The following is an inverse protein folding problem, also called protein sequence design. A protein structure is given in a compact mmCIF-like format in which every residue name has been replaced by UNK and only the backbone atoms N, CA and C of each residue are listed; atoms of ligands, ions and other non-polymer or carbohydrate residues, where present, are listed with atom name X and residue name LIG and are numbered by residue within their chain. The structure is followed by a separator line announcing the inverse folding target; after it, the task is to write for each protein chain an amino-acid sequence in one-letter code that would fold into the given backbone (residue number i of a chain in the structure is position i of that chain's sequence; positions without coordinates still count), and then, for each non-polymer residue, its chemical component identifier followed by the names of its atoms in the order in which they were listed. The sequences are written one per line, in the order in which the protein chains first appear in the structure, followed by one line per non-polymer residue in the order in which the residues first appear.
data_IF_208307645888
#
_entry.id   IF_208307645888
#
_cell.length_a   1.000
_cell.length_b   1.000
_cell.length_c   1.000
_cell.angle_alpha   90.00
_cell.angle_beta   90.00
_cell.angle_gamma   90.00
#
_symmetry.space_group_name_H-M   'P 1'
#
loop_
_entity.id
_entity.type
_entity.pdbx_description
1 polymer ?
#
# COMPACT_ATOMS: atom_id res chain seq x y z
N UNK A 1 -2.09 -13.58 9.23
CA UNK A 1 -2.39 -13.11 7.78
C UNK A 1 -1.76 -14.19 6.89
N UNK A 2 -2.83 -14.45 6.06
CA UNK A 2 -2.45 -14.74 4.58
C UNK A 2 -2.71 -13.54 3.62
N UNK A 3 -2.27 -14.32 2.66
CA UNK A 3 -2.02 -13.23 0.92
C UNK A 3 -2.25 -14.66 -0.29
N UNK A 4 -2.84 -13.96 -0.55
CA UNK A 4 -2.75 -14.74 -2.15
C UNK A 4 -2.50 -13.83 -3.11
N UNK A 5 -1.66 -14.05 -3.92
CA UNK A 5 -1.04 -13.47 -5.39
C UNK A 5 -1.35 -14.19 -6.14
N UNK A 6 -2.50 -13.72 -7.50
CA UNK A 6 -2.56 -14.74 -8.52
C UNK A 6 -1.92 -13.95 -9.93
N UNK A 7 -1.91 -14.85 -10.80
CA UNK A 7 -1.20 -14.24 -11.84
C UNK A 7 -2.56 -14.27 -12.72
N UNK A 8 -2.72 -13.08 -13.41
CA UNK A 8 -3.77 -12.48 -14.07
C UNK A 8 -2.96 -11.54 -15.48
N UNK A 9 -4.02 -11.61 -16.47
CA UNK A 9 -3.77 -11.11 -17.70
C UNK A 9 -3.43 -9.63 -17.55
N UNK A 10 -2.37 -9.09 -17.29
CA UNK A 10 -2.56 -7.43 -16.97
C UNK A 10 -0.78 -7.27 -17.26
N UNK A 11 -1.16 -6.23 -17.84
CA UNK A 11 0.51 -5.38 -18.39
C UNK A 11 1.59 -5.47 -16.98
N UNK A 12 0.77 -4.22 -16.20
CA UNK A 12 1.43 -4.23 -15.03
C UNK A 12 0.66 -3.94 -13.82
N UNK A 13 0.72 -4.20 -13.01
CA UNK A 13 -0.02 -4.11 -11.08
C UNK A 13 -0.06 -5.92 -10.50
N UNK A 14 0.59 -5.65 -9.50
CA UNK A 14 0.25 -6.83 -8.43
C UNK A 14 -0.90 -6.53 -7.71
N UNK A 15 -1.69 -7.97 -7.57
CA UNK A 15 -3.02 -7.24 -6.77
C UNK A 15 -2.45 -8.76 -5.76
N UNK A 16 -2.63 -8.62 -4.55
CA UNK A 16 -2.73 -9.44 -3.57
C UNK A 16 -3.78 -9.56 -2.97
N UNK A 17 -4.92 -10.74 -2.62
CA UNK A 17 -5.81 -10.85 -1.78
C UNK A 17 -5.31 -11.34 -0.18
N UNK A 18 -5.57 -10.33 0.84
CA UNK A 18 -5.26 -10.46 2.50
C UNK A 18 -6.37 -10.79 3.11
N UNK A 19 -6.31 -11.93 3.87
CA UNK A 19 -6.96 -12.01 5.19
C UNK A 19 -5.88 -12.05 6.21
N UNK A 20 -6.79 -10.78 7.52
CA UNK A 20 -5.86 -10.94 8.31
C UNK A 20 -6.09 -10.91 9.72
N UNK A 21 -5.67 -11.45 10.82
CA UNK A 21 -5.84 -11.98 12.01
C UNK A 21 -5.14 -10.69 12.96
N UNK A 22 -5.48 -10.33 13.91
CA UNK A 22 -5.10 -9.25 14.94
C UNK A 22 -5.14 -10.06 16.01
N UNK A 23 -3.71 -9.79 16.70
CA UNK A 23 -2.81 -10.91 18.05
C UNK A 23 -3.36 -10.05 19.38
N UNK A 24 -4.55 -9.94 19.20
CA UNK A 24 -5.72 -8.20 20.44
C UNK A 24 -6.59 -9.56 20.21
N UNK A 25 -7.03 -9.05 22.35
CA UNK A 25 -8.32 -8.99 22.67
C UNK A 25 -9.46 -9.07 21.90
N UNK A 26 -10.75 -9.70 21.84
CA UNK A 26 -11.46 -9.08 20.96
C UNK A 26 -12.37 -7.45 21.29
N UNK A 27 -12.44 -7.45 22.61
CA UNK A 27 -12.59 -5.82 22.72
C UNK A 27 -11.68 -4.95 22.19
N UNK A 28 -10.34 -5.53 21.61
CA UNK A 28 -9.20 -4.64 21.28
C UNK A 28 -9.23 -4.45 19.86
N UNK A 29 -9.76 -5.21 18.97
CA UNK A 29 -9.28 -5.17 17.61
C UNK A 29 -10.49 -4.18 17.22
N UNK A 30 -9.74 -3.63 16.19
CA UNK A 30 -10.17 -1.94 15.17
C UNK A 30 -11.23 -2.14 14.79
N UNK A 31 -11.91 -1.40 14.50
CA UNK A 31 -13.31 -1.80 13.88
C UNK A 31 -12.54 -1.25 12.10
N UNK A 32 -13.49 -1.83 11.03
CA UNK A 32 -12.79 -1.53 9.71
C UNK A 32 -12.49 0.14 9.80
N UNK A 33 -13.55 1.02 9.95
CA UNK A 33 -13.50 2.44 10.23
C UNK A 33 -12.23 3.19 11.11
N UNK A 34 -11.84 2.28 11.90
CA UNK A 34 -10.28 2.89 12.46
C UNK A 34 -8.87 2.09 11.57
N UNK A 35 -9.43 1.18 11.13
CA UNK A 35 -8.45 0.52 9.86
C UNK A 35 -8.00 1.66 8.52
N UNK A 36 -9.64 2.01 8.08
CA UNK A 36 -9.57 2.22 7.39
C UNK A 36 -9.09 4.31 7.48
N UNK A 37 -9.01 4.87 8.40
CA UNK A 37 -8.87 5.58 9.22
C UNK A 37 -7.35 5.76 8.92
N UNK A 38 -6.71 5.34 10.05
CA UNK A 38 -5.11 4.65 10.26
C UNK A 38 -4.48 4.74 8.63
N UNK A 39 -5.08 3.90 7.43
CA UNK A 39 -4.55 3.72 5.99
C UNK A 39 -4.49 4.84 5.12
N UNK A 40 -5.69 5.41 5.68
CA UNK A 40 -5.68 7.28 4.75
C UNK A 40 -5.27 8.23 5.46
N UNK A 41 -4.53 7.91 6.66
CA UNK A 41 -3.85 9.33 7.53
C UNK A 41 -2.06 8.93 7.55
N UNK A 42 -2.33 7.63 6.67
CA UNK A 42 -0.74 7.18 6.47
C UNK A 42 0.03 7.84 6.31
N UNK A 43 1.61 8.11 6.59
CA UNK A 43 2.55 8.79 6.23
C UNK A 43 4.09 8.51 7.21
N UNK A 44 4.60 8.98 6.04
CA UNK A 44 6.37 8.18 6.48
C UNK A 44 7.35 8.77 6.52
N UNK A 45 8.58 8.34 6.63
CA UNK A 45 9.48 9.49 6.46
C UNK A 45 9.68 10.12 5.27
N UNK A 46 9.52 9.34 4.03
CA UNK A 46 9.66 9.94 2.47
C UNK A 46 8.37 11.25 2.45
N UNK A 47 7.28 10.91 3.06
CA UNK A 47 6.02 12.11 2.88
C UNK A 47 6.88 13.51 3.42
N UNK A 48 7.25 13.39 4.93
CA UNK A 48 7.97 14.10 5.86
C UNK A 48 9.04 14.83 5.60
N UNK A 49 9.83 14.23 4.48
CA UNK A 49 10.83 15.31 4.09
C UNK A 49 10.53 15.51 2.65
N UNK A 50 9.28 15.72 1.73
CA UNK A 50 8.85 15.41 1.11
C UNK A 50 9.84 15.18 -0.75
N UNK A 51 10.14 13.80 -0.39
CA UNK A 51 10.69 13.55 -1.34
C UNK A 51 10.27 13.30 -2.32
N UNK A 52 11.02 13.53 -3.71
CA UNK A 52 10.54 13.92 -5.08
C UNK A 52 9.59 12.51 -5.72
N UNK A 53 10.21 11.19 -5.44
CA UNK A 53 9.63 10.43 -5.59
C UNK A 53 8.77 9.70 -4.87
N UNK A 54 8.44 10.67 -3.88
CA UNK A 54 7.73 9.84 -2.39
C UNK A 54 6.16 10.05 -3.38
N UNK A 55 5.16 9.03 -3.10
CA UNK A 55 3.89 9.62 -2.79
C UNK A 55 3.22 10.81 -1.87
N UNK A 56 2.37 11.23 -2.45
CA UNK A 56 1.88 12.53 -1.47
C UNK A 56 0.68 11.66 -0.99
N UNK A 57 0.03 10.61 -1.38
CA UNK A 57 -1.14 10.09 -0.67
C UNK A 57 -0.32 8.15 -0.55
N UNK A 58 0.44 7.46 0.39
CA UNK A 58 0.77 6.62 0.28
C UNK A 58 -0.04 4.99 -0.21
N UNK A 59 -0.94 5.20 0.97
CA UNK A 59 -2.39 4.18 0.83
C UNK A 59 -3.83 4.95 -0.01
N UNK A 60 -4.26 4.30 -0.73
CA UNK A 60 -4.93 5.15 -1.21
C UNK A 60 -6.46 4.00 -1.15
N UNK A 61 -7.59 4.19 -0.66
CA UNK A 61 -8.44 3.35 -0.13
C UNK A 61 -9.68 3.79 -1.85
N UNK A 62 -10.68 1.99 -1.49
CA UNK A 62 -11.35 2.17 -2.83
C UNK A 62 -12.99 1.54 -1.92
N UNK A 63 -14.00 2.12 -2.45
CA UNK A 63 -14.93 1.95 -1.84
C UNK A 63 -15.93 1.10 -2.75
N UNK A 64 -15.55 1.02 -3.91
CA UNK A 64 -15.60 0.53 -5.41
C UNK A 64 -16.07 -0.62 -4.91
N UNK A 65 -17.62 -1.51 -5.25
CA UNK A 65 -16.76 -3.03 -5.22
C UNK A 65 -15.74 -3.82 -6.16
N UNK A 66 -15.91 -3.12 -7.25
CA UNK A 66 -15.02 -3.50 -8.76
C UNK A 66 -13.87 -2.94 -8.29
N UNK A 67 -12.94 -2.35 -7.19
CA UNK A 67 -11.84 -1.55 -7.16
C UNK A 67 -11.38 -2.54 -6.06
N UNK A 68 -9.73 -2.88 -5.92
CA UNK A 68 -8.49 -1.99 -7.21
C UNK A 68 -8.47 -2.93 -8.59
N UNK A 69 -8.35 -1.91 -9.25
CA UNK A 69 -8.18 -2.79 -10.69
C UNK A 69 -6.71 -2.38 -11.68
N UNK A 70 -6.24 -3.35 -11.47
CA UNK A 70 -4.53 -2.86 -12.27
C UNK A 70 -4.70 -1.68 -13.34
N UNK A 71 -5.22 -1.98 -14.38
CA UNK A 71 -6.06 -0.92 -15.46
C UNK A 71 -6.09 0.63 -14.87
N UNK A 72 -6.94 0.14 -13.83
CA UNK A 72 -7.27 2.15 -13.41
C UNK A 72 -6.45 2.23 -12.72
N UNK A 73 -5.98 1.47 -11.28
CA UNK A 73 -5.46 1.73 -10.29
C UNK A 73 -4.06 1.88 -9.74
N UNK A 74 -2.96 1.35 -10.70
CA UNK A 74 -1.44 1.12 -10.93
C UNK A 74 -0.95 2.10 -11.31
N UNK A 75 -1.44 3.41 -11.34
CA UNK A 75 -0.80 4.35 -11.52
C UNK A 75 -1.17 5.62 -10.68
N UNK A 76 -1.87 5.27 -10.23
CA UNK A 76 -2.26 6.06 -8.92
C UNK A 76 -1.03 6.76 -8.00
N UNK A 77 -1.10 7.79 -8.42
CA UNK A 77 0.22 8.97 -7.72
C UNK A 77 1.71 8.71 -7.94
N UNK A 78 1.39 8.99 -9.42
CA UNK A 78 2.57 8.00 -10.69
C UNK A 78 3.24 6.65 -10.20
N UNK A 79 1.95 5.77 -10.05
CA UNK A 79 2.29 4.49 -9.42
C UNK A 79 3.54 4.32 -8.27
N UNK A 80 3.53 4.88 -7.41
CA UNK A 80 3.85 4.79 -6.32
C UNK A 80 3.19 4.73 -4.86
N UNK A 81 1.72 5.05 -5.09
CA UNK A 81 0.43 4.43 -3.98
C UNK A 81 0.30 3.04 -4.36
N UNK A 82 0.16 2.33 -3.05
CA UNK A 82 -0.65 1.36 -3.09
C UNK A 82 -2.14 1.58 -2.63
N UNK A 83 -2.61 0.83 -3.48
CA UNK A 83 -4.41 0.73 -3.52
C UNK A 83 -5.29 -0.15 -2.95
N UNK A 84 -5.53 -0.25 -2.49
CA UNK A 84 -6.32 -0.84 -1.41
C UNK A 84 -8.31 -0.95 -1.64
N UNK A 85 -8.46 -2.33 -1.48
CA UNK A 85 -10.29 -2.24 -1.85
C UNK A 85 -10.72 -3.44 -1.23
N UNK A 86 -12.17 -3.48 -1.13
CA UNK A 86 -12.98 -4.69 -0.93
C UNK A 86 -12.70 -5.12 0.60
N UNK A 87 -11.97 -4.01 1.46
CA UNK A 87 -11.93 -4.39 2.80
C UNK A 87 -13.34 -4.66 4.10
N UNK A 88 -13.42 -5.39 4.41
CA UNK A 88 -14.72 -6.25 4.91
C UNK A 88 -14.18 -7.43 6.12
N UNK A 89 -15.17 -8.03 7.08
CA UNK A 89 -14.95 -8.63 7.62
C UNK A 89 -14.90 -9.79 7.15
N UNK A 90 -13.86 -11.08 7.48
CA UNK A 90 -13.47 -12.33 7.25
C UNK A 90 -14.51 -13.11 8.32
N UNK A 91 -14.80 -14.27 7.77
CA UNK A 91 -15.46 -15.37 8.40
C UNK A 91 -14.59 -16.45 9.60
N UNK A 92 -13.28 -16.20 8.97
CA UNK A 92 -12.00 -17.34 9.63
C UNK A 92 -11.00 -16.47 9.91
N UNK A 93 -10.42 -14.79 9.88
CA UNK A 93 -10.19 -14.15 10.64
C UNK A 93 -10.87 -12.85 10.28
N UNK A 94 -10.00 -11.66 11.01
CA UNK A 94 -10.74 -10.46 11.06
C UNK A 94 -10.70 -9.64 10.12
N UNK A 95 -10.22 -9.51 9.14
CA UNK A 95 -10.13 -8.29 8.32
C UNK A 95 -9.89 -9.26 6.78
N UNK A 96 -10.56 -8.96 5.93
CA UNK A 96 -9.85 -9.21 4.19
C UNK A 96 -9.54 -8.50 3.45
N UNK A 97 -9.13 -7.83 2.33
CA UNK A 97 -8.85 -6.76 1.50
C UNK A 97 -8.17 -7.22 0.41
N UNK A 98 -8.30 -6.30 -0.47
CA UNK A 98 -7.74 -6.77 -1.98
C UNK A 98 -6.19 -5.67 -1.76
N UNK A 99 -5.33 -5.44 -1.97
CA UNK A 99 -4.39 -4.65 -1.98
C UNK A 99 -3.43 -4.70 -3.93
N UNK A 100 -3.67 -3.85 -4.23
CA UNK A 100 -2.80 -3.27 -5.68
C UNK A 100 -1.72 -2.46 -6.00
N UNK A 101 -0.18 -2.64 -5.90
CA UNK A 101 1.01 -2.19 -6.51
C UNK A 101 1.58 -2.14 -7.90
N UNK A 102 2.33 -1.09 -8.32
CA UNK A 102 2.65 -1.34 -9.41
C UNK A 102 4.47 -1.66 -9.60
N UNK A 103 3.97 -2.87 -9.74
CA UNK A 103 5.50 -4.26 -9.76
C UNK A 103 6.79 -3.32 -10.41
N UNK A 104 6.99 -2.65 -11.43
CA UNK A 104 7.86 -2.03 -12.19
C UNK A 104 8.17 -1.01 -11.82
N UNK A 105 7.30 0.38 -10.92
CA UNK A 105 7.75 1.60 -10.73
C UNK A 105 7.95 1.22 -9.12
N UNK A 106 6.86 1.13 -8.06
CA UNK A 106 6.94 1.50 -7.15
C UNK A 106 7.62 0.10 -6.33
N UNK A 107 7.58 -1.22 -6.92
CA UNK A 107 8.07 -2.60 -6.49
C UNK A 107 9.48 -2.66 -7.19
N UNK A 108 9.97 -1.74 -7.67
CA UNK A 108 11.25 -1.61 -8.77
C UNK A 108 12.13 -0.34 -8.78
N UNK A 109 11.66 0.02 -9.85
CA UNK A 109 12.77 1.14 -10.20
C UNK A 109 12.54 2.72 -9.82
N UNK A 110 11.24 3.18 -9.12
CA UNK A 110 11.26 4.29 -8.57
C UNK A 110 11.18 3.81 -6.70
N UNK A 111 11.08 2.82 -6.16
CA UNK A 111 11.20 2.15 -5.26
C UNK A 111 12.65 2.12 -4.95
N UNK A 112 13.60 2.18 -6.30
CA UNK A 112 14.92 1.87 -5.90
C UNK A 112 15.50 3.61 -5.57
N UNK A 113 15.20 4.51 -6.53
CA UNK A 113 15.29 5.96 -6.90
C UNK A 113 14.62 6.64 -5.27
N UNK A 114 13.59 6.08 -4.71
CA UNK A 114 12.86 6.84 -3.65
C UNK A 114 14.17 6.68 -2.30
N UNK A 115 14.97 5.22 -2.08
CA UNK A 115 15.64 4.93 -1.13
C UNK A 115 16.75 5.88 -1.12
N UNK A 116 17.40 6.04 -2.40
CA UNK A 116 18.61 6.83 -2.61
C UNK A 116 18.57 8.22 -2.23
N UNK A 117 17.05 8.61 -2.36
CA UNK A 117 16.86 10.24 -1.97
C UNK A 117 16.66 9.86 -0.70
N UNK A 118 16.14 8.86 0.26
CA UNK A 118 16.11 8.76 1.71
C UNK A 118 17.33 9.08 2.13
N UNK A 119 18.52 8.04 1.84
CA UNK A 119 19.69 8.35 2.25
C UNK A 119 20.42 9.42 1.99
N UNK A 120 20.30 10.18 0.83
CA UNK A 120 20.65 11.22 0.36
C UNK A 120 20.28 12.57 1.44
N UNK A 121 18.84 12.55 1.50
CA UNK A 121 18.35 13.41 2.67
C UNK A 121 18.98 13.22 4.07
N UNK A 122 19.12 11.89 4.69
CA UNK A 122 19.64 11.74 5.91
C UNK A 122 21.14 12.04 6.11
N UNK A 123 21.51 11.88 4.86
CA UNK A 123 23.23 12.49 5.29
C UNK A 123 24.30 11.29 4.74
N UNK A 124 23.80 10.35 4.46
CA UNK A 124 24.65 8.76 4.25
C UNK A 124 25.53 9.10 3.20
N UNK A 125 25.70 9.87 2.21
CA UNK A 125 26.55 10.44 1.37
C UNK A 125 27.08 12.05 1.25
N UNK A 126 27.06 12.33 2.91
CA UNK A 126 28.09 14.16 3.00
C UNK A 126 29.49 13.49 3.70
N UNK A 127 29.42 12.34 3.48
CA UNK A 127 31.12 11.93 4.21
C UNK A 127 32.03 10.66 3.00
N UNK A 128 31.36 10.80 1.96
CA UNK A 128 32.21 10.36 0.52
C UNK A 128 32.41 10.85 -0.31
#
# INVERSE_FOLDING_TARGET
MAAHCNRVPVIDGHTACVSLEFDLPADKKPSLEEIEKIWTSFTALPQKLQLPSAPVQPIIVRHEENRPQPRRDRENDKGMAVTIGRLRSCPVFDIRFVALSHNTKRGAALGGILNAELLKAQGFFDNL
#
